data_IF_164833561453
#
_entry.id   IF_164833561453
#
_cell.length_a   1.000
_cell.length_b   1.000
_cell.length_c   1.000
_cell.angle_alpha   90.00
_cell.angle_beta   90.00
_cell.angle_gamma   90.00
#
_symmetry.space_group_name_H-M   'P 1'
#
loop_
_entity.id
_entity.type
_entity.pdbx_description
1 polymer ?
#
# COMPACT_ATOMS: atom_id res chain seq x y z
N UNK A 1 -37.64 -2.62 -14.02
CA UNK A 1 -37.00 -3.57 -14.29
C UNK A 1 -35.45 -3.43 -15.49
N UNK A 2 -35.93 -2.40 -16.77
CA UNK A 2 -34.96 -2.31 -18.30
C UNK A 2 -34.43 -1.49 -17.83
N UNK A 3 -34.96 -0.53 -17.14
CA UNK A 3 -34.46 1.13 -17.10
C UNK A 3 -33.11 1.01 -15.90
N UNK A 4 -33.83 0.64 -14.79
CA UNK A 4 -32.78 0.14 -13.60
C UNK A 4 -32.04 -0.43 -13.89
N UNK A 5 -31.29 -1.61 -14.83
CA UNK A 5 -30.07 -2.28 -15.59
C UNK A 5 -29.19 -1.08 -16.51
N UNK A 6 -29.78 -0.50 -17.18
CA UNK A 6 -29.31 0.71 -17.99
C UNK A 6 -28.66 1.97 -17.23
N UNK A 7 -29.16 2.30 -16.01
CA UNK A 7 -28.81 3.05 -15.19
C UNK A 7 -27.17 2.36 -14.17
N UNK A 8 -27.31 1.35 -14.21
CA UNK A 8 -26.54 0.10 -13.66
C UNK A 8 -25.26 0.29 -14.70
N UNK A 9 -25.15 0.58 -15.91
CA UNK A 9 -24.50 0.55 -17.24
C UNK A 9 -23.66 1.64 -17.30
N UNK A 10 -23.91 2.82 -16.87
CA UNK A 10 -23.13 3.96 -16.69
C UNK A 10 -22.12 4.25 -15.94
N UNK A 11 -21.05 3.01 -15.82
CA UNK A 11 -19.74 2.94 -15.08
C UNK A 11 -18.94 4.26 -14.57
N UNK A 12 -19.33 5.28 -15.02
CA UNK A 12 -18.64 6.52 -15.41
C UNK A 12 -19.32 7.90 -14.05
N UNK A 13 -20.43 7.39 -13.88
CA UNK A 13 -21.40 8.85 -13.05
C UNK A 13 -21.18 8.74 -11.45
N UNK A 14 -19.89 8.71 -11.30
CA UNK A 14 -19.75 9.44 -9.60
C UNK A 14 -20.97 10.32 -9.22
N UNK A 15 -21.99 10.23 -8.64
CA UNK A 15 -22.73 11.65 -8.30
C UNK A 15 -21.53 12.73 -7.68
N UNK A 16 -21.47 13.88 -7.81
CA UNK A 16 -20.54 14.85 -7.05
C UNK A 16 -20.53 14.49 -5.34
N UNK A 17 -21.89 14.10 -4.95
CA UNK A 17 -22.06 14.19 -3.61
C UNK A 17 -21.49 12.93 -2.65
N UNK A 18 -21.19 11.99 -3.52
CA UNK A 18 -20.15 10.83 -3.09
C UNK A 18 -19.00 10.76 -3.26
N UNK A 19 -18.20 12.31 -3.83
CA UNK A 19 -16.73 12.49 -4.03
C UNK A 19 -16.43 12.55 -2.68
N UNK A 20 -16.74 13.21 -1.28
CA UNK A 20 -16.09 13.36 -0.02
C UNK A 20 -15.74 12.19 0.38
N UNK A 21 -16.68 11.10 0.64
CA UNK A 21 -16.92 10.06 1.06
C UNK A 21 -15.78 8.88 0.45
N UNK A 22 -15.77 8.98 -0.93
CA UNK A 22 -14.70 8.24 -1.90
C UNK A 22 -12.85 8.93 -1.44
N UNK A 23 -13.12 9.70 -1.05
CA UNK A 23 -11.40 10.83 -1.00
C UNK A 23 -11.45 10.39 0.09
N UNK A 24 -12.13 9.97 1.09
CA UNK A 24 -12.16 10.26 3.02
C UNK A 24 -11.41 8.48 3.14
N UNK A 25 -12.14 7.78 2.47
CA UNK A 25 -12.32 6.61 2.22
C UNK A 25 -10.40 6.29 2.03
N UNK A 26 -10.10 7.15 0.35
CA UNK A 26 -8.75 6.37 -0.01
C UNK A 26 -7.79 7.07 0.50
N UNK A 27 -7.77 8.17 1.50
CA UNK A 27 -7.41 8.68 2.60
C UNK A 27 -6.78 7.84 4.05
N UNK A 28 -7.77 7.94 4.12
CA UNK A 28 -7.75 6.35 5.60
C UNK A 28 -6.89 5.18 4.87
N UNK A 29 -7.51 4.45 4.16
CA UNK A 29 -6.58 3.43 3.39
C UNK A 29 -5.09 3.48 3.11
N UNK A 30 -4.94 4.77 2.47
CA UNK A 30 -3.35 4.56 2.03
C UNK A 30 -2.79 5.32 3.20
N UNK A 31 -3.15 6.15 4.55
CA UNK A 31 -2.59 6.17 5.59
C UNK A 31 -2.51 5.17 6.47
N UNK A 32 -3.39 3.94 6.30
CA UNK A 32 -3.10 2.81 6.79
C UNK A 32 -1.97 2.23 6.37
N UNK A 33 -1.92 2.02 4.92
CA UNK A 33 -0.79 1.57 4.19
C UNK A 33 0.26 2.08 4.68
N UNK A 34 0.76 3.62 4.80
CA UNK A 34 1.78 3.99 5.26
C UNK A 34 2.45 3.99 6.71
N UNK A 35 1.72 3.60 7.48
CA UNK A 35 1.61 3.25 8.96
C UNK A 35 2.26 1.79 9.13
N UNK A 36 1.90 1.11 8.15
CA UNK A 36 2.17 -0.53 8.04
C UNK A 36 3.27 -0.78 7.36
N UNK A 37 4.26 0.05 6.18
CA UNK A 37 5.41 -0.32 5.63
C UNK A 37 6.27 0.43 6.99
N UNK A 38 5.87 1.59 7.63
CA UNK A 38 6.46 2.30 8.68
C UNK A 38 6.98 1.52 9.50
N UNK A 39 6.10 0.40 10.10
CA UNK A 39 6.02 -0.60 10.96
C UNK A 39 6.69 -1.56 10.48
N UNK A 40 6.83 -2.26 9.50
CA UNK A 40 7.53 -3.24 9.37
C UNK A 40 8.77 -3.26 8.75
N UNK A 41 9.07 -1.42 8.02
CA UNK A 41 10.61 -1.34 8.08
C UNK A 41 11.39 -1.12 9.32
N UNK A 42 10.32 -0.65 10.23
CA UNK A 42 11.41 0.03 11.72
C UNK A 42 11.25 -1.36 12.22
N UNK A 43 10.45 -2.43 12.01
CA UNK A 43 10.77 -3.57 12.74
C UNK A 43 11.89 -5.06 12.13
N UNK A 44 12.00 -4.28 10.65
CA UNK A 44 13.71 -5.00 10.36
C UNK A 44 14.76 -4.46 10.86
N UNK A 45 14.74 -2.98 10.89
CA UNK A 45 16.14 -2.42 11.17
C UNK A 45 16.34 -3.09 12.23
N UNK A 46 15.44 -2.92 13.47
CA UNK A 46 15.20 -3.40 14.83
C UNK A 46 16.21 -4.70 15.54
N UNK A 47 15.11 -6.03 14.46
CA UNK A 47 15.56 -7.18 14.55
C UNK A 47 16.69 -7.40 13.86
N UNK A 48 17.29 -6.82 12.99
CA UNK A 48 18.61 -7.24 12.12
C UNK A 48 19.86 -6.76 13.12
N UNK A 49 20.48 -7.43 12.86
CA UNK A 49 21.92 -7.22 14.18
C UNK A 49 22.64 -6.04 13.57
N UNK A 50 22.51 -5.38 12.77
CA UNK A 50 23.58 -4.94 11.76
C UNK A 50 22.60 -3.24 11.07
N UNK A 51 23.49 -2.17 10.80
CA UNK A 51 22.93 -1.43 10.11
C UNK A 51 22.98 -1.56 8.89
N UNK A 52 21.55 -1.68 8.59
CA UNK A 52 20.92 -1.68 6.76
C UNK A 52 21.39 -0.85 6.22
N UNK A 53 21.16 0.42 6.76
CA UNK A 53 21.37 1.63 6.01
C UNK A 53 23.21 1.30 5.29
N UNK A 54 24.39 1.23 6.50
CA UNK A 54 25.79 1.43 6.24
C UNK A 54 25.83 -0.07 5.45
N UNK A 55 25.08 -1.17 5.19
CA UNK A 55 25.33 -2.42 4.29
C UNK A 55 24.64 -1.94 3.06
N UNK A 56 24.01 -1.24 3.09
CA UNK A 56 23.15 -0.72 1.23
C UNK A 56 24.38 0.53 1.39
N UNK A 57 24.55 1.30 1.95
CA UNK A 57 25.34 2.68 1.41
C UNK A 57 26.81 2.62 1.37
N UNK A 58 27.24 2.12 2.67
CA UNK A 58 29.04 2.02 2.70
C UNK A 58 29.09 0.60 2.18
N UNK A 59 28.80 -0.87 2.40
CA UNK A 59 29.30 -2.00 1.81
C UNK A 59 28.70 -2.53 0.51
N UNK A 60 27.67 -1.01 -0.10
CA UNK A 60 27.15 -1.71 -1.49
C UNK A 60 26.24 -3.20 -1.66
N UNK A 61 26.28 -3.81 -0.50
CA UNK A 61 25.28 -4.89 -0.48
C UNK A 61 23.81 -4.87 -1.00
N UNK A 62 24.28 -5.53 -2.88
CA UNK A 62 22.66 -4.84 -3.48
C UNK A 62 22.08 -5.81 -3.17
N UNK A 63 22.57 -7.35 -2.48
CA UNK A 63 21.69 -8.39 -1.96
C UNK A 63 20.86 -8.08 -1.18
N UNK A 64 20.73 -7.57 -0.06
CA UNK A 64 20.33 -6.65 1.46
C UNK A 64 19.33 -5.84 0.30
N UNK A 65 19.90 -5.40 -0.47
CA UNK A 65 18.96 -3.94 -0.82
C UNK A 65 17.38 -4.75 -1.81
N UNK A 66 17.97 -5.64 -2.70
CA UNK A 66 17.01 -6.57 -3.42
C UNK A 66 16.20 -7.55 -2.00
N UNK A 67 16.74 -7.60 -0.89
CA UNK A 67 15.79 -8.60 0.30
C UNK A 67 14.53 -7.76 0.43
N UNK A 68 15.28 -5.65 0.96
CA UNK A 68 14.17 -5.54 1.37
C UNK A 68 13.18 -4.96 0.80
N UNK A 69 13.55 -4.08 -0.50
CA UNK A 69 12.62 -4.14 -1.37
C UNK A 69 11.58 -5.22 -1.40
N UNK A 70 12.20 -6.63 -1.72
CA UNK A 70 11.41 -7.76 -1.75
C UNK A 70 10.13 -7.95 -0.63
N UNK A 71 10.63 -7.59 0.46
CA UNK A 71 9.73 -7.31 1.66
C UNK A 71 8.69 -6.01 1.47
N UNK A 72 8.88 -5.26 1.01
CA UNK A 72 8.11 -4.05 1.01
C UNK A 72 7.29 -4.58 -0.82
N UNK A 73 7.72 -5.08 -1.31
CA UNK A 73 6.84 -5.46 -2.31
C UNK A 73 5.74 -6.58 -1.90
N UNK A 74 6.38 -7.43 -1.21
CA UNK A 74 5.03 -8.87 -0.68
C UNK A 74 4.05 -7.98 0.65
N UNK A 75 4.68 -6.67 1.10
CA UNK A 75 3.40 -6.00 1.94
C UNK A 75 2.82 -5.78 1.00
N UNK A 76 3.33 -4.73 0.17
CA UNK A 76 2.33 -3.49 -0.66
C UNK A 76 0.98 -4.26 -1.34
N UNK A 77 1.41 -6.08 -2.01
CA UNK A 77 0.54 -7.09 -1.92
C UNK A 77 -0.70 -7.38 -1.48
N UNK A 78 -0.26 -8.16 0.15
CA UNK A 78 -0.78 -8.27 1.01
C UNK A 78 -2.01 -6.92 1.46
N UNK A 79 -1.14 -5.88 1.62
CA UNK A 79 -2.41 -4.88 1.75
C UNK A 79 -3.41 -5.04 1.12
N UNK A 80 -2.54 -4.18 -0.69
CA UNK A 80 -3.96 -4.38 -1.68
C UNK A 80 -4.82 -5.66 -1.29
N UNK A 81 -4.30 -7.08 -2.10
CA UNK A 81 -5.50 -8.02 -1.39
C UNK A 81 -6.59 -7.97 -0.27
N UNK A 82 -6.02 -7.37 0.97
CA UNK A 82 -6.49 -6.71 2.21
C UNK A 82 -7.89 -5.71 1.98
N UNK A 83 -7.16 -4.70 0.97
CA UNK A 83 -8.51 -3.86 0.86
C UNK A 83 -9.41 -4.57 -0.70
N UNK A 84 -8.92 -5.08 -1.25
CA UNK A 84 -9.87 -5.27 -2.32
C UNK A 84 -10.87 -6.77 -1.97
N UNK A 85 -10.36 -7.25 -0.77
CA UNK A 85 -10.95 -8.90 -0.43
C UNK A 85 -12.39 -8.72 -0.03
#
# INVERSE_FOLDING_TARGET
MLIETLSTRAGFLIPIAQLPELVISSLVFSAIGIILFALAYYTIVKASPFSIRKEIEEDQNVALAIVIASVIIGMALIVSAAIHG
#
